data_IF_673473982239
#
_entry.id   IF_673473982239
#
_cell.length_a   1.000
_cell.length_b   1.000
_cell.length_c   1.000
_cell.angle_alpha   90.00
_cell.angle_beta   90.00
_cell.angle_gamma   90.00
#
_symmetry.space_group_name_H-M   'P 1'
#
loop_
_entity.id
_entity.type
_entity.pdbx_description
1 polymer ?
#
# COMPACT_ATOMS: atom_id res chain seq x y z
N UNK A 1 -27.99 -12.44 -0.24
CA UNK A 1 -26.88 -12.46 -0.55
C UNK A 1 -25.35 -12.49 0.19
N UNK A 2 -24.53 -13.11 0.06
CA UNK A 2 -23.40 -13.32 1.28
C UNK A 2 -22.52 -12.38 1.69
N UNK A 3 -22.45 -12.26 3.14
CA UNK A 3 -22.15 -10.86 3.41
C UNK A 3 -20.36 -10.88 2.95
N UNK A 4 -20.07 -11.99 2.64
CA UNK A 4 -18.50 -11.59 2.16
C UNK A 4 -18.39 -10.97 1.15
N UNK A 5 -19.40 -11.23 -0.05
CA UNK A 5 -19.49 -11.02 -1.07
C UNK A 5 -19.81 -9.03 -1.14
N UNK A 6 -20.56 -8.75 -0.42
CA UNK A 6 -20.75 -7.30 0.34
C UNK A 6 -19.81 -6.86 0.33
N UNK A 7 -18.91 -7.49 1.41
CA UNK A 7 -17.36 -6.59 1.92
C UNK A 7 -15.98 -6.60 0.81
N UNK A 8 -16.09 -7.80 -0.22
CA UNK A 8 -15.33 -7.63 -1.35
C UNK A 8 -15.48 -6.40 -2.06
N UNK A 9 -17.05 -5.96 -2.86
CA UNK A 9 -17.15 -4.94 -3.76
C UNK A 9 -17.40 -4.06 -2.70
N UNK A 10 -17.41 -3.64 -1.89
CA UNK A 10 -17.02 -2.43 -0.80
C UNK A 10 -15.05 -2.29 -0.79
N UNK A 11 -14.75 -2.78 -0.97
CA UNK A 11 -12.81 -2.75 -0.64
C UNK A 11 -12.83 -1.96 -1.99
N UNK A 12 -13.49 -2.66 -3.63
CA UNK A 12 -12.86 -3.05 -4.54
C UNK A 12 -13.71 -1.28 -5.56
N UNK A 13 -14.83 -1.03 -4.50
CA UNK A 13 -15.43 0.18 -4.93
C UNK A 13 -13.99 1.44 -4.17
N UNK A 14 -14.02 1.05 -3.09
CA UNK A 14 -13.05 2.22 -2.19
C UNK A 14 -12.00 2.05 -3.00
N UNK A 15 -11.04 1.18 -3.43
CA UNK A 15 -9.82 1.59 -4.09
C UNK A 15 -10.34 2.02 -5.88
N UNK A 16 -11.42 1.54 -6.11
CA UNK A 16 -11.37 2.33 -7.31
C UNK A 16 -11.42 3.78 -6.84
N UNK A 17 -12.02 4.63 -5.88
CA UNK A 17 -12.48 5.83 -5.50
C UNK A 17 -10.86 6.91 -4.84
N UNK A 18 -10.16 5.77 -4.36
CA UNK A 18 -8.79 5.82 -3.88
C UNK A 18 -8.02 6.40 -4.80
N UNK A 19 -8.04 5.49 -5.71
CA UNK A 19 -6.87 5.75 -7.38
C UNK A 19 -7.43 6.81 -8.55
N UNK A 20 -9.08 6.68 -8.47
CA UNK A 20 -9.37 7.89 -9.24
C UNK A 20 -8.97 9.33 -8.38
N UNK A 21 -8.93 9.57 -7.14
CA UNK A 21 -8.71 10.55 -6.44
C UNK A 21 -6.99 10.75 -6.16
N UNK A 22 -6.38 10.22 -6.38
CA UNK A 22 -4.76 9.72 -6.74
C UNK A 22 -4.24 10.48 -7.84
N UNK A 23 -5.35 10.06 -8.95
CA UNK A 23 -4.77 10.58 -10.54
C UNK A 23 -4.65 11.93 -10.08
N UNK A 24 -6.30 12.05 -10.24
CA UNK A 24 -6.49 13.33 -10.44
C UNK A 24 -5.92 14.56 -9.01
N UNK A 25 -5.81 14.07 -8.03
CA UNK A 25 -4.92 15.05 -6.99
C UNK A 25 -3.17 15.59 -7.68
N UNK A 26 -2.56 14.35 -7.92
CA UNK A 26 -1.34 14.61 -8.58
C UNK A 26 -1.18 14.06 -9.72
N UNK A 27 -2.18 14.53 -10.79
CA UNK A 27 -2.25 14.22 -12.21
C UNK A 27 -1.40 13.16 -12.80
N UNK A 28 -1.48 12.15 -12.46
CA UNK A 28 -1.79 10.84 -13.12
C UNK A 28 -1.98 10.68 -13.89
N UNK A 29 -1.41 10.20 -15.22
CA UNK A 29 -2.36 10.05 -16.49
C UNK A 29 -1.21 8.61 -17.02
N UNK A 30 -0.47 8.31 -16.91
CA UNK A 30 0.51 7.05 -16.88
C UNK A 30 0.38 5.78 -15.72
N UNK A 31 -0.40 4.72 -15.75
CA UNK A 31 -0.54 3.66 -14.89
C UNK A 31 0.23 2.85 -14.64
N UNK A 32 1.28 2.40 -15.99
CA UNK A 32 2.02 1.16 -16.15
C UNK A 32 3.31 1.77 -16.67
N UNK A 33 3.98 2.76 -15.45
CA UNK A 33 5.10 2.77 -14.66
C UNK A 33 5.68 2.71 -13.92
N UNK A 34 6.99 2.17 -13.71
CA UNK A 34 7.91 2.18 -12.73
C UNK A 34 8.02 3.61 -12.24
N UNK A 35 7.88 5.11 -12.82
CA UNK A 35 7.70 6.60 -12.30
C UNK A 35 6.66 6.39 -11.47
N UNK A 36 5.83 6.02 -10.97
CA UNK A 36 4.78 5.72 -10.62
C UNK A 36 5.30 5.54 -8.96
N UNK A 37 5.81 4.51 -8.89
CA UNK A 37 6.77 4.17 -7.45
C UNK A 37 8.39 5.26 -6.93
N UNK A 38 7.84 6.30 -6.78
CA UNK A 38 8.09 7.44 -6.21
C UNK A 38 8.24 7.00 -4.48
N UNK A 39 8.69 7.81 -3.74
CA UNK A 39 8.50 7.99 -2.34
C UNK A 39 7.54 9.17 -2.12
N UNK A 40 7.53 9.98 -2.63
CA UNK A 40 6.08 10.91 -2.27
C UNK A 40 4.94 10.55 -2.88
N UNK A 41 4.67 9.53 -4.22
CA UNK A 41 3.27 8.58 -4.32
C UNK A 41 3.12 7.83 -3.49
N UNK A 42 4.16 7.16 -3.24
CA UNK A 42 3.47 5.94 -2.03
C UNK A 42 2.91 6.86 -0.67
N UNK A 43 3.72 7.83 -0.47
CA UNK A 43 3.48 8.56 0.92
C UNK A 43 2.15 9.33 0.73
N UNK A 44 1.99 9.60 -0.90
CA UNK A 44 0.55 10.55 -0.97
C UNK A 44 -0.61 9.53 -0.75
N UNK A 45 -0.42 8.10 -1.34
CA UNK A 45 -1.40 7.01 -1.07
C UNK A 45 -1.69 6.69 0.30
N UNK A 46 -0.75 6.59 1.04
CA UNK A 46 -0.97 6.46 1.99
C UNK A 46 -1.67 7.29 2.98
N UNK A 47 -1.34 8.39 2.63
CA UNK A 47 -2.45 9.78 2.97
C UNK A 47 -3.67 9.54 2.65
N UNK A 48 -4.00 9.25 1.52
CA UNK A 48 -5.41 9.03 0.61
C UNK A 48 -6.01 7.79 2.00
N UNK A 49 -5.51 6.93 2.13
CA UNK A 49 -6.13 5.46 2.48
C UNK A 49 -6.22 6.10 4.11
N UNK A 50 -5.13 6.55 5.16
CA UNK A 50 -5.68 7.21 6.39
C UNK A 50 -6.34 8.09 6.32
N UNK A 51 -6.78 9.15 5.49
CA UNK A 51 -8.08 10.14 5.33
C UNK A 51 -9.52 9.20 4.81
N UNK A 52 -9.37 8.41 4.17
CA UNK A 52 -10.30 7.79 3.46
C UNK A 52 -10.97 6.74 3.95
N UNK A 53 -10.27 6.00 4.33
CA UNK A 53 -10.56 4.51 5.18
C UNK A 53 -10.46 4.44 6.64
N UNK A 54 -9.40 4.99 7.09
CA UNK A 54 -9.14 4.74 8.49
C UNK A 54 -9.45 6.14 9.42
N UNK A 55 -10.45 6.92 8.86
CA UNK A 55 -10.41 8.37 9.75
C UNK A 55 -9.38 8.71 10.01
N UNK A 56 -8.15 9.42 9.85
CA UNK A 56 -6.83 9.58 10.06
C UNK A 56 -6.35 8.96 11.30
N UNK A 57 -6.44 7.64 11.34
CA UNK A 57 -6.15 7.11 12.31
C UNK A 57 -4.23 7.00 12.66
N UNK A 58 -3.81 6.52 11.32
CA UNK A 58 -2.22 6.36 11.29
C UNK A 58 -1.75 7.84 12.04
N UNK A 59 -2.29 9.17 10.98
CA UNK A 59 -1.50 10.33 11.94
C UNK A 59 -1.97 10.55 13.34
N UNK A 60 -3.08 10.57 13.70
CA UNK A 60 -3.18 10.25 15.07
C UNK A 60 -2.40 9.20 15.91
N UNK A 61 -1.99 7.92 15.82
CA UNK A 61 -0.72 7.01 16.14
C UNK A 61 0.45 7.09 15.65
N UNK A 62 0.86 7.68 14.82
CA UNK A 62 2.19 7.87 14.28
C UNK A 62 2.76 9.07 13.92
N UNK A 63 2.49 10.13 14.94
CA UNK A 63 2.70 11.67 14.19
C UNK A 63 3.71 12.03 13.69
N UNK A 64 5.18 11.39 13.82
CA UNK A 64 6.14 11.25 12.93
C UNK A 64 6.14 10.75 11.71
N UNK A 65 5.05 10.15 11.70
CA UNK A 65 4.72 9.29 9.96
C UNK A 65 5.09 7.94 9.81
N UNK A 66 4.66 7.81 9.18
CA UNK A 66 5.39 6.40 8.36
C UNK A 66 6.42 6.63 7.51
N UNK A 67 7.68 6.11 7.61
CA UNK A 67 8.94 6.13 6.75
C UNK A 67 8.45 5.20 5.25
N UNK A 68 8.54 5.86 4.25
CA UNK A 68 8.98 5.02 2.82
C UNK A 68 9.98 5.22 2.30
N UNK A 69 10.39 3.58 1.72
CA UNK A 69 11.45 3.77 0.93
C UNK A 69 11.18 2.54 -0.10
N UNK A 70 12.17 2.06 -0.93
CA UNK A 70 11.97 1.51 -2.42
C UNK A 70 13.41 0.23 -2.33
N UNK A 71 13.32 -0.68 -3.04
CA UNK A 71 14.45 -1.55 -2.83
C UNK A 71 14.44 -2.18 -4.14
N UNK A 72 15.71 -2.37 -4.66
CA UNK A 72 15.83 -3.13 -5.91
C UNK A 72 16.79 -4.75 -5.71
N UNK A 73 16.66 -4.92 -4.35
CA UNK A 73 17.01 -6.35 -3.97
C UNK A 73 16.12 -6.88 -3.23
N UNK A 74 14.69 -6.45 -3.12
CA UNK A 74 14.01 -7.37 -2.66
C UNK A 74 13.16 -7.87 -3.21
N UNK A 75 12.98 -9.20 -3.64
CA UNK A 75 12.30 -10.83 -4.63
C UNK A 75 11.60 -11.02 -4.42
N UNK A 76 11.31 -11.38 -3.04
CA UNK A 76 10.34 -12.44 -2.57
C UNK A 76 9.04 -11.66 -2.21
N UNK A 77 9.23 -10.57 -1.74
CA UNK A 77 7.74 -9.89 -1.85
C UNK A 77 7.64 -8.05 -2.58
N UNK A 78 6.48 -8.21 -2.67
CA UNK A 78 6.32 -7.13 -3.66
C UNK A 78 6.46 -5.62 -2.51
N UNK A 79 5.83 -5.75 -1.00
CA UNK A 79 6.24 -5.06 0.23
C UNK A 79 6.73 -5.49 1.28
N UNK A 80 7.43 -4.81 2.08
CA UNK A 80 7.36 -5.25 3.48
C UNK A 80 7.32 -3.81 4.49
N UNK A 81 6.54 -4.14 5.60
CA UNK A 81 6.71 -3.39 7.02
C UNK A 81 8.04 -3.15 7.58
N UNK A 82 8.61 -2.94 8.08
CA UNK A 82 9.92 -2.52 9.51
C UNK A 82 9.68 -2.08 10.17
N UNK A 83 9.46 -2.59 11.48
CA UNK A 83 8.89 -2.14 12.41
C UNK A 83 10.66 -2.14 13.61
N UNK A 84 10.46 -0.75 14.65
CA UNK A 84 11.54 -0.84 15.48
C UNK A 84 10.81 0.07 16.38
N UNK A 85 11.24 -0.73 17.54
CA UNK A 85 10.95 -0.17 18.96
C UNK A 85 11.89 -0.08 19.80
N UNK A 86 12.45 1.52 20.11
CA UNK A 86 13.69 2.15 21.09
C UNK A 86 12.93 2.84 22.04
N UNK A 87 13.14 2.13 23.35
CA UNK A 87 12.25 2.67 24.62
C UNK A 87 11.06 2.85 24.42
N UNK A 88 10.59 4.11 24.08
CA UNK A 88 8.84 4.53 24.05
C UNK A 88 8.81 4.43 22.88
N UNK A 89 9.59 4.97 22.41
CA UNK A 89 9.61 5.26 20.44
C UNK A 89 9.29 4.01 19.53
N UNK A 90 8.52 4.09 18.95
CA UNK A 90 7.98 2.97 17.80
C UNK A 90 8.38 3.66 16.48
N UNK A 91 8.91 3.40 15.19
CA UNK A 91 9.82 3.44 14.48
C UNK A 91 8.82 2.68 13.39
N UNK A 92 8.26 2.94 12.05
CA UNK A 92 7.33 2.49 11.14
C UNK A 92 8.21 2.43 9.47
N UNK A 93 8.39 1.69 8.72
CA UNK A 93 8.89 1.71 7.41
C UNK A 93 7.90 0.99 6.97
N UNK A 94 7.19 1.54 5.65
CA UNK A 94 6.57 0.59 4.49
C UNK A 94 8.09 0.87 3.20
N UNK A 95 8.10 -0.18 3.11
CA UNK A 95 9.47 -0.59 1.80
C UNK A 95 8.66 -1.53 0.59
N UNK A 96 8.89 -0.85 -0.47
CA UNK A 96 8.16 -1.38 -1.90
C UNK A 96 9.59 -1.99 -2.89
N UNK A 97 9.37 -3.00 -3.05
CA UNK A 97 10.17 -3.68 -4.23
C UNK A 97 9.87 -3.14 -6.07
N UNK A 98 11.20 -2.65 -6.23
CA UNK A 98 11.05 -2.25 -7.57
C UNK A 98 11.16 -3.27 -8.42
N UNK A 99 11.65 -4.77 -7.86
CA UNK A 99 12.08 -5.78 -9.29
C UNK A 99 10.73 -6.87 -9.01
N UNK A 100 9.91 -6.57 -8.08
CA UNK A 100 8.53 -7.40 -8.39
C UNK A 100 7.47 -6.34 -8.96
N UNK A 101 7.97 -4.94 -9.35
CA UNK A 101 7.00 -4.58 -9.86
C UNK A 101 7.48 -4.16 -11.36
N UNK A 102 8.68 -3.91 -11.55
CA UNK A 102 9.14 -4.70 -12.75
C UNK A 102 8.74 -5.88 -13.77
N UNK A 103 8.97 -7.00 -12.83
CA UNK A 103 8.51 -8.22 -13.30
C UNK A 103 6.69 -8.09 -13.62
N UNK A 104 6.12 -7.70 -12.36
CA UNK A 104 4.88 -6.91 -12.74
C UNK A 104 4.51 -6.39 -14.03
N UNK A 105 5.29 -5.23 -14.38
CA UNK A 105 4.84 -4.98 -15.71
C UNK A 105 5.70 -5.59 -16.98
N UNK A 106 6.50 -6.35 -16.86
CA UNK A 106 7.24 -7.37 -18.00
C UNK A 106 6.57 -8.19 -18.30
N UNK A 107 5.94 -9.19 -16.92
CA UNK A 107 4.91 -10.35 -17.50
C UNK A 107 3.96 -9.69 -18.40
N UNK A 108 3.08 -10.22 -19.26
CA UNK A 108 1.68 -10.32 -19.88
C UNK A 108 0.85 -11.37 -19.73
N UNK A 109 0.96 -11.91 -18.54
CA UNK A 109 -0.33 -12.69 -18.16
C UNK A 109 -1.28 -11.91 -16.41
N UNK A 110 -2.49 -12.79 -16.39
CA UNK A 110 -2.89 -12.23 -15.20
C UNK A 110 -2.23 -12.01 -14.20
N UNK A 111 -1.87 -11.18 -13.45
CA UNK A 111 -1.00 -10.70 -12.21
C UNK A 111 -2.30 -10.91 -10.95
N UNK A 112 -1.85 -11.76 -10.22
CA UNK A 112 -2.32 -11.95 -8.82
C UNK A 112 -1.17 -11.00 -7.83
N UNK A 113 -1.60 -9.79 -6.59
CA UNK A 113 -1.27 -9.85 -6.24
C UNK A 113 -1.87 -9.32 -5.26
N UNK A 114 -1.34 -9.87 -3.50
CA UNK A 114 -2.01 -10.15 -2.59
C UNK A 114 -3.12 -10.76 -2.71
N UNK A 115 -3.79 -11.87 -3.45
CA UNK A 115 -4.74 -12.88 -3.88
C UNK A 115 -5.68 -12.20 -4.87
N UNK A 116 -5.46 -10.89 -5.64
CA UNK A 116 -6.48 -10.36 -5.87
C UNK A 116 -5.65 -10.24 -7.23
N UNK A 117 -6.40 -10.05 -8.66
CA UNK A 117 -5.77 -9.81 -10.17
C UNK A 117 -6.00 -8.17 -10.15
N UNK A 118 -4.60 -7.90 -10.22
CA UNK A 118 -4.50 -6.63 -10.52
C UNK A 118 -4.14 -5.55 -11.70
N UNK A 119 -5.49 -4.59 -12.43
CA UNK A 119 -5.32 -4.11 -13.65
C UNK A 119 -4.58 -3.54 -14.13
N UNK A 120 -3.56 -2.65 -13.30
CA UNK A 120 -2.04 -2.43 -13.44
C UNK A 120 -1.35 -1.97 -12.53
N UNK A 121 -0.22 -1.44 -13.08
CA UNK A 121 0.93 -1.05 -11.65
C UNK A 121 0.26 -0.34 -10.79
N UNK A 122 -0.41 0.74 -10.55
CA UNK A 122 -0.88 1.52 -9.63
C UNK A 122 -1.85 0.65 -8.82
N UNK A 123 -2.97 -0.19 -9.28
CA UNK A 123 -3.38 -0.72 -8.98
C UNK A 123 -2.65 -2.49 -8.08
N UNK A 124 -1.81 -2.88 -8.60
CA UNK A 124 -0.47 -3.41 -7.96
C UNK A 124 -0.03 -2.66 -6.78
N UNK A 125 0.37 -1.42 -6.91
CA UNK A 125 1.11 -0.85 -5.87
C UNK A 125 -0.13 -0.62 -4.86
N UNK A 126 -1.14 -0.41 -5.47
CA UNK A 126 -2.10 -0.27 -4.04
C UNK A 126 -2.58 -1.54 -3.23
N UNK A 127 -3.06 -2.62 -3.69
CA UNK A 127 -2.82 -3.92 -3.27
C UNK A 127 -1.52 -3.98 -2.41
N UNK A 128 -0.12 -3.80 -2.82
CA UNK A 128 0.61 -3.69 -1.75
C UNK A 128 0.44 -3.33 -0.70
N UNK A 129 -0.16 -1.70 -1.03
CA UNK A 129 0.09 -1.20 0.55
C UNK A 129 -1.08 -1.12 1.54
N UNK A 130 -1.94 -1.65 0.52
CA UNK A 130 -3.09 -2.16 1.74
C UNK A 130 -2.99 -2.68 2.74
N UNK A 131 -2.13 -3.83 2.12
CA UNK A 131 -1.20 -4.96 3.12
C UNK A 131 -0.34 -4.56 3.71
N UNK A 132 0.46 -3.90 3.58
CA UNK A 132 1.58 -3.38 4.78
C UNK A 132 0.79 -2.32 5.75
N UNK A 133 0.18 -1.38 5.13
CA UNK A 133 -0.82 -0.86 5.99
C UNK A 133 -1.70 -1.65 7.15
N UNK A 134 -2.11 -2.21 7.06
CA UNK A 134 -2.39 -3.62 7.87
C UNK A 134 -1.49 -3.44 8.65
N UNK A 135 -0.46 -4.23 8.40
CA UNK A 135 0.79 -4.58 9.36
C UNK A 135 1.23 -3.20 10.28
N UNK A 136 1.01 -1.95 9.66
CA UNK A 136 1.27 -0.90 10.55
C UNK A 136 0.39 -0.70 11.10
N UNK A 137 -0.93 -1.37 11.46
CA UNK A 137 -2.14 -0.95 12.14
C UNK A 137 -2.06 -1.97 13.16
N UNK A 138 -1.36 -3.55 12.88
CA UNK A 138 -1.29 -4.08 13.87
C UNK A 138 -0.20 -4.22 14.53
N UNK A 139 1.24 -3.69 14.25
CA UNK A 139 2.24 -3.37 15.09
C UNK A 139 1.98 -2.10 16.08
N UNK A 140 1.14 -1.09 15.49
CA UNK A 140 0.96 0.04 16.59
C UNK A 140 -0.25 -0.34 17.45
N UNK A 141 -1.30 -1.12 17.56
CA UNK A 141 -2.38 -1.65 18.29
C UNK A 141 -1.54 -2.65 19.32
N UNK A 142 -0.59 -3.98 18.65
CA UNK A 142 -0.33 -5.54 19.54
C UNK A 142 0.57 -5.05 19.49
N UNK A 143 1.49 -4.56 19.02
CA UNK A 143 3.50 -4.51 18.81
C UNK A 143 3.90 -5.88 18.48
N UNK A 144 3.22 -6.45 17.81
CA UNK A 144 3.42 -7.61 16.71
C UNK A 144 2.09 -7.70 15.26
N UNK A 145 2.63 -8.59 14.33
CA UNK A 145 1.74 -8.17 13.16
C UNK A 145 2.20 -9.88 12.95
N UNK A 146 0.81 -10.64 12.07
CA UNK A 146 1.09 -12.23 11.31
C UNK A 146 0.05 -12.31 10.98
N UNK A 147 0.21 -11.77 9.09
CA UNK A 147 -0.05 -12.61 8.45
C UNK A 147 1.20 -13.58 7.39
#
# INVERSE_FOLDING_TARGET
MNKLTINREEKEIMRSFIKKEFCRRYNIDIYNSLDIITIENISNLIDLYDTYVLDKYLTQVIPQGIRVSTSNRMTSSGGKTIFSKVGRESKYEIRISNRIMERFIEDDESKIVCGIEAKDTLEALMLILEHEICHVIEFSKYGNSNC
#
